data_IF_564642946469
#
_entry.id   IF_564642946469
#
_cell.length_a   1.000
_cell.length_b   1.000
_cell.length_c   1.000
_cell.angle_alpha   90.00
_cell.angle_beta   90.00
_cell.angle_gamma   90.00
#
_symmetry.space_group_name_H-M   'P 1'
#
loop_
_entity.id
_entity.type
_entity.pdbx_description
1 polymer ?
#
# COMPACT_ATOMS: atom_id res chain seq x y z
N UNK A 1 18.27 -19.01 3.88
CA UNK A 1 17.14 -19.65 3.54
C UNK A 1 16.42 -18.71 2.62
N UNK A 2 15.77 -19.03 1.39
CA UNK A 2 15.46 -18.80 0.50
C UNK A 2 13.91 -17.94 1.21
N UNK A 3 13.61 -17.04 1.96
CA UNK A 3 12.56 -16.55 2.42
C UNK A 3 11.37 -16.78 0.68
N UNK A 4 10.58 -17.29 1.09
CA UNK A 4 9.43 -17.38 0.64
C UNK A 4 8.17 -16.05 0.54
N UNK A 5 7.85 -15.83 -0.81
CA UNK A 5 6.69 -14.53 -0.59
C UNK A 5 5.76 -14.82 -1.20
N UNK A 6 3.99 -14.16 -0.73
CA UNK A 6 2.94 -14.37 -1.14
C UNK A 6 2.42 -13.07 -1.85
N UNK A 7 2.26 -13.41 -2.99
CA UNK A 7 1.58 -11.84 -3.58
C UNK A 7 0.40 -11.61 -3.49
N UNK A 8 -0.37 -10.27 -2.97
CA UNK A 8 -1.37 -9.62 -2.89
C UNK A 8 -1.70 -8.38 -3.83
N UNK A 9 -2.36 -9.27 -5.37
CA UNK A 9 -2.91 -8.25 -5.78
C UNK A 9 -4.16 -6.87 -5.42
N UNK A 10 -3.46 -6.11 -6.59
CA UNK A 10 -4.36 -5.17 -6.33
C UNK A 10 -4.76 -4.54 -7.21
N UNK A 11 -6.20 -4.44 -7.85
CA UNK A 11 -6.88 -3.65 -9.56
C UNK A 11 -7.15 -1.92 -9.03
N UNK A 12 -6.60 -1.16 -9.80
CA UNK A 12 -6.74 -0.07 -9.61
C UNK A 12 -7.97 0.62 -10.98
N UNK A 13 -9.41 1.14 -9.82
CA UNK A 13 -10.24 0.84 -10.93
C UNK A 13 -10.11 2.21 -11.58
N UNK A 14 -9.90 3.52 -11.27
CA UNK A 14 -9.59 4.62 -11.96
C UNK A 14 -8.30 4.92 -13.11
N UNK A 15 -7.52 3.81 -12.86
CA UNK A 15 -6.33 3.87 -14.27
C UNK A 15 -6.10 2.22 -15.00
N UNK A 16 -7.22 1.30 -14.47
CA UNK A 16 -7.13 0.21 -15.09
C UNK A 16 -5.63 -0.46 -15.08
N UNK A 17 -5.05 -0.30 -13.62
CA UNK A 17 -3.47 -0.93 -13.44
C UNK A 17 -3.73 -1.86 -12.16
N UNK A 18 -2.92 -2.79 -12.10
CA UNK A 18 -2.89 -3.99 -11.06
C UNK A 18 -1.45 -3.82 -10.61
N UNK A 19 -1.72 -3.46 -9.02
CA UNK A 19 -0.76 -3.71 -8.13
C UNK A 19 -0.56 -4.84 -7.69
N UNK A 20 1.10 -5.83 -7.49
CA UNK A 20 1.45 -6.44 -6.85
C UNK A 20 2.28 -6.07 -5.42
N UNK A 21 1.62 -6.54 -4.55
CA UNK A 21 2.64 -6.52 -3.43
C UNK A 21 2.97 -8.02 -2.94
N UNK A 22 4.31 -8.18 -2.62
CA UNK A 22 5.22 -8.90 -2.12
C UNK A 22 4.73 -9.19 -0.64
N UNK A 23 4.14 -10.14 -0.23
CA UNK A 23 4.01 -10.18 1.58
C UNK A 23 5.46 -11.50 1.57
N UNK A 24 5.82 -11.54 2.90
CA UNK A 24 6.51 -12.21 3.47
C UNK A 24 5.38 -13.58 4.50
N UNK A 25 5.54 -14.84 3.96
CA UNK A 25 5.26 -16.02 4.29
C UNK A 25 5.16 -15.97 6.19
N UNK A 26 6.58 -15.79 6.30
CA UNK A 26 6.98 -15.84 7.60
C UNK A 26 7.14 -14.38 8.41
N UNK A 27 6.95 -13.91 9.31
CA UNK A 27 7.23 -12.65 9.80
C UNK A 27 6.37 -11.91 10.62
N UNK A 28 6.70 -10.59 11.58
CA UNK A 28 5.39 -10.14 12.04
C UNK A 28 4.66 -9.26 11.26
N UNK A 29 3.49 -8.65 12.02
CA UNK A 29 2.47 -7.99 11.68
C UNK A 29 3.01 -6.89 10.26
N UNK A 30 3.87 -6.62 10.46
CA UNK A 30 4.28 -5.61 9.04
C UNK A 30 4.42 -6.24 7.92
N UNK A 31 4.28 -7.32 7.57
CA UNK A 31 4.74 -8.08 6.23
C UNK A 31 3.81 -8.68 5.82
N UNK A 32 2.59 -8.06 6.04
CA UNK A 32 1.23 -8.46 5.64
C UNK A 32 0.20 -7.28 4.65
N UNK A 33 -0.33 -7.24 4.05
CA UNK A 33 -1.20 -6.75 3.59
C UNK A 33 -2.74 -6.88 3.93
N UNK A 34 -3.56 -5.83 5.22
CA UNK A 34 -3.90 -5.97 6.07
C UNK A 34 -5.85 -5.10 5.82
N UNK A 35 -6.74 -6.07 5.85
CA UNK A 35 -8.06 -5.65 5.00
C UNK A 35 -8.65 -4.14 5.25
N UNK A 36 -7.85 -3.30 6.17
CA UNK A 36 -8.03 -1.90 6.55
C UNK A 36 -7.50 -0.89 5.27
N UNK A 37 -6.36 -1.63 4.89
CA UNK A 37 -5.41 -0.86 4.22
C UNK A 37 -6.20 -1.32 2.62
N UNK A 38 -6.47 -2.40 2.53
CA UNK A 38 -7.62 -2.43 1.35
C UNK A 38 -8.72 -1.91 0.78
N UNK A 39 -9.57 -1.45 1.78
CA UNK A 39 -10.75 -0.79 1.99
C UNK A 39 -10.36 0.63 2.02
N UNK A 40 -9.01 1.09 2.81
CA UNK A 40 -8.49 2.39 2.18
C UNK A 40 -8.33 2.84 1.13
N UNK A 41 -7.06 1.81 0.95
CA UNK A 41 -6.64 1.80 -1.06
C UNK A 41 -7.92 1.91 -1.55
N UNK A 42 -9.09 1.31 -1.75
CA UNK A 42 -10.48 1.46 -2.78
C UNK A 42 -10.89 2.81 -2.34
N UNK A 43 -11.20 3.01 -1.44
CA UNK A 43 -11.55 4.21 -1.24
C UNK A 43 -10.95 5.76 -1.52
N UNK A 44 -9.52 5.59 -1.63
CA UNK A 44 -8.65 6.57 -2.65
C UNK A 44 -8.39 6.20 -3.96
N UNK A 45 -9.23 4.80 -4.58
CA UNK A 45 -9.00 4.30 -6.11
C UNK A 45 -10.21 5.29 -6.33
N UNK A 46 -11.33 4.89 -5.35
CA UNK A 46 -12.94 5.59 -5.92
C UNK A 46 -12.93 7.35 -5.55
N UNK A 47 -12.06 7.70 -4.89
CA UNK A 47 -12.00 9.29 -4.80
C UNK A 47 -11.48 9.95 -5.95
N UNK A 48 -10.49 9.11 -6.49
CA UNK A 48 -9.82 9.49 -7.70
C UNK A 48 -10.83 9.44 -9.25
N UNK A 49 -11.25 8.20 -9.12
CA UNK A 49 -12.39 7.82 -10.11
C UNK A 49 -13.70 8.76 -10.34
N UNK A 50 -14.01 9.32 -8.74
CA UNK A 50 -14.83 10.35 -8.76
C UNK A 50 -14.34 12.12 -8.82
N UNK A 51 -13.50 12.07 -9.30
CA UNK A 51 -12.36 13.26 -9.50
C UNK A 51 -12.22 13.98 -8.22
N UNK A 52 -12.72 13.54 -7.09
CA UNK A 52 -12.42 14.06 -6.01
C UNK A 52 -10.65 13.89 -4.92
N UNK A 53 -9.80 13.54 -6.10
CA UNK A 53 -8.81 13.19 -5.36
C UNK A 53 -7.21 14.33 -5.79
N UNK A 54 -7.22 15.00 -4.67
CA UNK A 54 -6.27 15.87 -4.64
C UNK A 54 -5.03 15.90 -4.79
N UNK A 55 -4.21 15.79 -6.63
CA UNK A 55 -3.00 15.33 -6.68
C UNK A 55 -2.18 16.13 -6.45
N UNK A 56 -2.41 17.65 -5.54
CA UNK A 56 -1.29 18.82 -4.93
C UNK A 56 -0.80 18.57 -4.21
N UNK A 57 -1.92 17.53 -3.40
CA UNK A 57 -1.71 17.33 -1.59
C UNK A 57 -0.24 16.60 -1.35
N UNK A 58 0.57 16.99 -0.60
CA UNK A 58 1.47 15.81 -0.11
C UNK A 58 0.90 14.70 1.16
N UNK A 59 1.08 13.58 1.06
CA UNK A 59 0.71 12.59 1.52
C UNK A 59 1.40 11.66 2.86
N UNK A 60 1.21 11.85 3.87
CA UNK A 60 2.20 11.05 4.98
C UNK A 60 1.17 9.42 5.33
N UNK A 61 1.92 8.37 4.71
CA UNK A 61 0.94 6.96 5.77
C UNK A 61 2.19 6.60 6.83
N UNK A 62 0.86 6.77 8.20
CA UNK A 62 2.07 5.94 9.06
C UNK A 62 1.38 4.67 9.60
N UNK A 63 2.14 3.90 10.18
CA UNK A 63 1.98 2.67 10.18
C UNK A 63 1.65 1.78 8.93
N UNK A 64 2.50 2.12 7.82
CA UNK A 64 2.79 1.89 6.23
C UNK A 64 2.37 0.67 6.31
N UNK A 65 3.09 -0.58 6.58
CA UNK A 65 3.02 -2.02 6.83
C UNK A 65 4.07 -2.13 5.33
N UNK A 66 3.25 -2.83 4.34
CA UNK A 66 3.54 -3.19 3.27
C UNK A 66 3.31 -2.09 2.13
N UNK A 67 3.16 -0.51 2.34
CA UNK A 67 2.81 0.62 1.50
C UNK A 67 2.03 0.79 0.88
N UNK A 68 0.63 -0.28 0.75
CA UNK A 68 -0.38 -0.66 -0.31
C UNK A 68 -0.85 0.78 -0.54
N UNK A 69 -1.32 1.34 0.32
CA UNK A 69 -2.10 2.66 0.71
C UNK A 69 -1.24 3.76 0.16
N UNK A 70 -0.22 4.10 0.59
CA UNK A 70 0.87 5.01 0.20
C UNK A 70 1.21 4.97 -1.84
N UNK A 71 1.06 3.62 -1.59
CA UNK A 71 1.30 3.52 -3.50
C UNK A 71 0.61 3.71 -4.32
N UNK A 72 -0.89 3.34 -3.59
CA UNK A 72 -2.11 3.53 -4.25
C UNK A 72 -2.24 5.28 -4.61
N UNK A 73 -2.05 5.72 -3.71
CA UNK A 73 -2.22 7.24 -3.31
C UNK A 73 -0.97 8.01 -4.38
N UNK A 74 0.08 7.61 -4.63
CA UNK A 74 0.99 7.65 -5.55
C UNK A 74 0.92 7.33 -7.03
N UNK A 75 0.35 6.22 -7.32
CA UNK A 75 -0.66 6.21 -8.29
C UNK A 75 -1.29 7.01 -9.12
N UNK A 76 -1.90 8.59 -7.82
CA UNK A 76 -2.78 9.41 -9.11
C UNK A 76 -2.04 10.70 -8.84
N UNK A 77 -1.09 10.54 -9.08
CA UNK A 77 0.26 11.39 -9.60
C UNK A 77 0.02 13.14 -8.42
N UNK A 78 0.49 12.37 -7.26
CA UNK A 78 0.71 12.97 -6.32
C UNK A 78 2.64 12.90 -6.61
N UNK A 79 2.50 14.52 -6.38
CA UNK A 79 4.15 14.63 -5.95
C UNK A 79 5.20 14.25 -5.17
N UNK A 80 4.44 13.49 -3.67
CA UNK A 80 5.08 13.59 -3.01
C UNK A 80 4.01 12.55 -1.93
N UNK A 81 4.98 11.45 -1.51
CA UNK A 81 4.26 10.44 -0.48
C UNK A 81 5.46 10.12 0.48
N UNK A 82 5.46 10.49 1.52
CA UNK A 82 6.12 9.35 2.33
C UNK A 82 5.49 8.10 3.53
N UNK A 83 6.35 7.35 3.13
CA UNK A 83 5.54 6.29 4.22
C UNK A 83 6.48 6.01 4.86
N UNK A 84 6.35 5.80 6.18
CA UNK A 84 6.37 4.96 7.45
C UNK A 84 5.98 4.55 8.58
N UNK A 85 6.64 3.54 8.90
CA UNK A 85 6.45 2.53 9.79
C UNK A 85 7.55 2.22 11.25
N UNK A 86 7.30 1.51 11.83
CA UNK A 86 7.91 1.59 12.94
C UNK A 86 9.09 0.48 12.58
N UNK A 87 10.25 0.43 13.11
CA UNK A 87 11.47 -0.59 12.77
C UNK A 87 11.48 -1.53 12.95
N UNK A 88 10.60 -2.72 12.26
CA UNK A 88 10.72 -4.01 12.96
C UNK A 88 11.87 -5.11 13.00
N UNK A 89 12.38 -5.90 13.52
CA UNK A 89 13.66 -6.82 13.00
C UNK A 89 12.79 -7.86 12.75
N UNK A 90 13.13 -8.90 11.55
CA UNK A 90 12.54 -9.45 10.95
C UNK A 90 12.99 -10.76 12.34
N UNK A 91 12.22 -10.94 12.84
CA UNK A 91 12.88 -11.85 14.06
C UNK A 91 12.84 -13.28 13.17
N UNK A 92 13.76 -14.18 12.88
CA UNK A 92 14.31 -14.76 12.41
C UNK A 92 13.66 -16.14 13.60
N UNK A 93 12.42 -17.10 13.30
CA UNK A 93 11.76 -18.13 13.83
C UNK A 93 12.85 -19.23 14.06
#
# INVERSE_FOLDING_TARGET
MNASTFVRTVHLDSTDVELAIHQWMEGDVGCVVWDGALVLGKYIDHKNCVGEWDAKKNVLELGSGTGIVGIVSASFGLRHVQLQDYAQETYSV
#
